data_IF_527617564395
#
_entry.id   IF_527617564395
#
_cell.length_a   1.000
_cell.length_b   1.000
_cell.length_c   1.000
_cell.angle_alpha   90.00
_cell.angle_beta   90.00
_cell.angle_gamma   90.00
#
_symmetry.space_group_name_H-M   'P 1'
#
loop_
_entity.id
_entity.type
_entity.pdbx_description
1 polymer ?
#
# COMPACT_ATOMS: atom_id res chain seq x y z
N UNK A 1 25.80 9.54 -1.26
CA UNK A 1 25.11 8.86 -1.82
C UNK A 1 24.00 9.52 -2.61
N UNK A 2 23.71 9.38 -3.64
CA UNK A 2 22.87 9.76 -4.36
C UNK A 2 21.20 9.15 -4.66
N UNK A 3 20.05 9.90 -4.94
CA UNK A 3 19.14 9.66 -4.90
C UNK A 3 18.65 8.40 -6.22
N UNK A 4 17.74 7.01 -5.58
CA UNK A 4 17.80 6.47 -7.03
C UNK A 4 16.44 5.74 -6.94
N UNK A 5 16.01 5.76 -8.25
CA UNK A 5 14.74 4.87 -8.61
C UNK A 5 14.72 3.51 -8.32
N UNK A 6 13.49 3.18 -7.62
CA UNK A 6 12.68 2.12 -6.85
C UNK A 6 11.65 1.18 -8.24
N UNK A 7 11.61 0.38 -8.03
CA UNK A 7 10.23 -0.01 -8.74
C UNK A 7 9.13 -0.76 -7.27
N UNK A 8 7.93 -0.66 -8.13
CA UNK A 8 6.83 -0.83 -6.82
C UNK A 8 7.08 -2.35 -6.95
N UNK A 9 6.65 -3.39 -5.33
CA UNK A 9 7.11 -4.42 -5.64
C UNK A 9 5.34 -4.80 -4.66
N UNK A 10 4.97 -5.94 -4.83
CA UNK A 10 4.02 -6.78 -3.26
C UNK A 10 4.46 -6.50 -1.98
N UNK A 11 3.47 -5.96 -1.46
CA UNK A 11 3.67 -5.38 -0.32
C UNK A 11 3.78 -4.30 0.40
N UNK A 12 4.15 -3.48 -0.59
CA UNK A 12 4.89 -1.98 -0.44
C UNK A 12 4.52 -0.98 0.38
N UNK A 13 4.89 -0.62 1.45
CA UNK A 13 4.64 0.37 2.46
C UNK A 13 5.90 0.80 2.58
N UNK A 14 6.56 1.70 2.05
CA UNK A 14 7.50 2.85 2.05
C UNK A 14 6.90 3.95 2.58
N UNK A 15 7.65 4.83 3.80
CA UNK A 15 7.25 5.98 3.68
C UNK A 15 7.48 7.48 3.10
N UNK A 16 6.90 8.01 1.94
CA UNK A 16 6.91 9.45 0.98
C UNK A 16 6.82 10.04 1.60
N UNK A 17 7.06 11.10 0.67
CA UNK A 17 6.78 12.68 0.75
C UNK A 17 6.39 12.96 -0.73
N UNK A 18 5.03 13.10 -0.95
CA UNK A 18 4.27 13.01 -2.18
C UNK A 18 3.49 14.58 -2.30
N UNK A 19 3.39 14.96 -3.14
CA UNK A 19 2.78 16.43 -4.01
C UNK A 19 1.06 16.05 -2.99
N UNK A 20 0.41 17.42 -2.53
CA UNK A 20 -0.76 17.26 -1.70
C UNK A 20 -1.95 16.98 -2.90
N UNK A 21 -2.20 16.89 -3.97
CA UNK A 21 -2.68 16.58 -5.11
C UNK A 21 -3.03 15.41 -5.39
N UNK A 22 -1.84 14.45 -4.92
CA UNK A 22 -2.16 12.83 -5.31
C UNK A 22 -3.31 12.48 -4.39
N UNK A 23 -3.65 10.91 -5.05
CA UNK A 23 -4.77 10.49 -4.41
C UNK A 23 -4.90 10.08 -3.17
N UNK A 24 -6.36 10.35 -2.18
CA UNK A 24 -6.53 9.83 -1.04
C UNK A 24 -6.73 9.05 -0.35
N UNK A 25 -5.99 8.44 0.54
CA UNK A 25 -6.23 6.89 0.94
C UNK A 25 -7.64 6.63 1.00
N UNK A 26 -7.79 4.90 0.33
CA UNK A 26 -8.75 4.52 0.06
C UNK A 26 -9.51 4.75 1.82
N UNK A 27 -11.15 4.85 2.18
CA UNK A 27 -11.61 4.64 3.11
C UNK A 27 -11.99 3.44 3.65
N UNK A 28 -12.26 2.18 2.91
CA UNK A 28 -12.00 0.78 3.21
C UNK A 28 -10.69 0.23 4.38
N UNK A 29 -9.31 0.93 3.90
CA UNK A 29 -8.51 0.62 5.02
C UNK A 29 -8.75 1.31 6.27
N UNK A 30 -9.03 0.84 7.18
CA UNK A 30 -9.25 1.19 8.58
C UNK A 30 -8.07 0.28 9.41
N UNK A 31 -7.84 1.20 10.24
CA UNK A 31 -7.39 0.00 11.43
C UNK A 31 -5.92 -0.20 11.24
N UNK A 32 -6.18 -1.31 11.29
CA UNK A 32 -4.48 -2.34 10.63
C UNK A 32 -4.28 -2.79 9.30
N UNK A 33 -3.17 -2.28 8.55
CA UNK A 33 -2.97 -3.35 7.59
C UNK A 33 -3.66 -2.16 6.27
N UNK A 34 -2.72 -2.79 5.03
CA UNK A 34 -3.10 -2.08 3.21
C UNK A 34 -3.66 -0.76 3.06
N UNK A 35 -3.63 0.21 4.44
CA UNK A 35 -3.71 1.61 4.21
C UNK A 35 -2.29 1.86 3.02
N UNK A 36 -1.50 1.87 3.94
CA UNK A 36 0.02 2.15 2.98
C UNK A 36 0.09 1.27 1.52
N UNK A 37 -0.22 0.08 1.42
CA UNK A 37 0.16 -0.73 0.68
C UNK A 37 -0.60 0.00 -0.67
N UNK A 38 -2.28 -0.24 -0.37
CA UNK A 38 -3.09 0.86 -1.76
C UNK A 38 -3.06 1.73 -2.11
N UNK A 39 -1.98 2.68 -0.99
CA UNK A 39 -1.97 4.55 -1.45
C UNK A 39 -0.77 4.13 -2.09
N UNK A 40 0.17 3.36 -2.31
CA UNK A 40 1.55 3.41 -3.27
C UNK A 40 1.06 2.38 -4.33
N UNK A 41 0.16 1.64 -4.35
CA UNK A 41 -0.50 1.07 -5.60
C UNK A 41 -1.11 1.79 -6.36
N UNK A 42 -2.15 2.96 -5.72
CA UNK A 42 -2.37 3.98 -6.23
C UNK A 42 -1.34 4.86 -7.16
N UNK A 43 -0.70 5.28 -6.35
CA UNK A 43 0.64 5.94 -6.74
C UNK A 43 1.09 5.31 -8.56
N UNK A 44 1.55 4.34 -7.85
CA UNK A 44 2.68 3.79 -9.25
C UNK A 44 1.76 3.49 -10.36
N UNK A 45 0.31 3.21 -9.81
CA UNK A 45 -0.87 3.20 -10.98
C UNK A 45 -1.08 4.46 -11.76
N UNK A 46 -1.05 5.45 -11.17
CA UNK A 46 -0.83 6.70 -11.80
C UNK A 46 0.60 7.04 -12.66
N UNK A 47 1.75 6.05 -12.19
CA UNK A 47 2.84 6.05 -13.28
C UNK A 47 3.68 7.28 -12.62
N UNK A 48 3.51 7.84 -11.15
CA UNK A 48 4.48 7.88 -10.12
C UNK A 48 6.03 7.41 -10.43
N UNK A 49 6.94 8.56 -10.19
CA UNK A 49 8.41 7.85 -10.15
C UNK A 49 8.74 7.68 -8.28
N UNK A 50 8.76 6.32 -8.39
CA UNK A 50 9.32 6.28 -6.44
C UNK A 50 11.26 6.22 -6.48
N UNK A 51 10.97 7.22 -5.89
CA UNK A 51 12.70 7.54 -5.94
C UNK A 51 12.92 7.59 -3.87
N UNK A 52 14.12 6.90 -3.77
CA UNK A 52 14.35 6.32 -2.28
C UNK A 52 15.68 8.16 -2.16
N UNK A 53 15.61 8.61 -1.47
CA UNK A 53 16.32 9.65 -1.00
C UNK A 53 17.42 9.16 0.35
N UNK A 54 18.39 8.72 0.02
CA UNK A 54 19.47 8.48 0.83
C UNK A 54 20.44 8.92 2.05
N UNK A 55 19.98 10.22 2.01
CA UNK A 55 19.91 11.18 3.23
C UNK A 55 19.03 11.93 3.31
N UNK A 56 17.63 11.25 3.37
CA UNK A 56 16.25 11.96 4.13
C UNK A 56 15.94 10.54 4.76
N UNK A 57 15.80 10.52 6.02
CA UNK A 57 15.52 9.55 6.93
C UNK A 57 14.85 9.70 7.74
N UNK A 58 14.09 8.97 8.44
CA UNK A 58 13.27 8.98 9.82
C UNK A 58 13.50 7.75 10.72
N UNK A 59 13.45 8.17 11.97
CA UNK A 59 13.54 7.22 13.32
C UNK A 59 12.54 6.21 13.55
N UNK A 60 11.97 5.32 13.17
CA UNK A 60 10.59 4.86 13.87
C UNK A 60 10.84 4.36 14.97
N UNK A 61 10.56 4.92 15.83
CA UNK A 61 10.76 4.01 17.82
C UNK A 61 9.94 3.29 17.90
N UNK A 62 10.48 2.46 18.55
CA UNK A 62 9.85 1.03 19.11
C UNK A 62 8.74 1.62 19.70
N UNK A 63 7.17 1.21 19.76
CA UNK A 63 6.51 1.24 20.11
C UNK A 63 5.30 0.40 20.78
N UNK A 64 4.50 0.29 21.95
CA UNK A 64 3.48 -1.03 22.07
C UNK A 64 2.68 -1.02 20.50
N UNK A 65 2.35 -2.59 20.60
CA UNK A 65 1.13 -2.81 19.30
C UNK A 65 0.35 -1.98 19.49
N UNK A 66 -0.22 -1.83 18.29
CA UNK A 66 -1.98 -1.03 18.72
C UNK A 66 -3.08 -2.24 18.45
N UNK A 67 -4.19 -1.76 19.09
CA UNK A 67 -5.31 -2.59 19.58
C UNK A 67 -5.77 -3.23 18.30
N UNK A 68 -5.73 -2.62 17.19
CA UNK A 68 -6.08 -3.15 15.46
C UNK A 68 -5.37 -4.16 15.66
N UNK A 69 -4.00 -4.33 15.41
CA UNK A 69 -2.90 -5.24 15.20
C UNK A 69 -3.34 -6.58 16.13
N UNK A 70 -3.58 -6.30 17.38
CA UNK A 70 -4.52 -7.14 18.44
C UNK A 70 -5.59 -8.42 17.84
N UNK A 71 -6.91 -6.81 16.95
CA UNK A 71 -7.91 -7.88 16.41
C UNK A 71 -7.52 -8.34 15.27
N UNK A 72 -5.73 -7.75 14.65
CA UNK A 72 -6.24 -8.46 13.07
C UNK A 72 -5.33 -9.98 13.36
N UNK A 73 -4.60 -10.20 14.07
CA UNK A 73 -3.88 -11.52 14.61
C UNK A 73 -5.15 -12.41 15.34
N UNK A 74 -6.01 -11.67 16.22
CA UNK A 74 -6.90 -12.58 16.85
C UNK A 74 -8.34 -12.95 16.21
N UNK A 75 -8.62 -12.25 15.12
CA UNK A 75 -9.94 -12.13 14.61
C UNK A 75 -9.67 -12.26 13.22
N UNK A 76 -10.20 -13.80 13.03
CA UNK A 76 -10.58 -14.81 11.23
C UNK A 76 -11.14 -14.10 10.53
N UNK A 77 -12.40 -13.22 11.22
CA UNK A 77 -13.71 -12.68 10.52
C UNK A 77 -13.16 -11.00 9.93
N UNK A 78 -11.90 -10.35 10.60
CA UNK A 78 -10.92 -9.29 10.73
C UNK A 78 -10.42 -9.45 8.97
N UNK A 79 -9.72 -10.79 9.02
CA UNK A 79 -8.52 -11.03 8.14
C UNK A 79 -9.51 -11.55 6.93
N UNK A 80 -10.37 -12.04 6.96
CA UNK A 80 -11.74 -12.45 5.85
C UNK A 80 -12.40 -11.29 5.11
N UNK A 81 -12.59 -10.39 5.76
CA UNK A 81 -12.99 -8.82 5.45
C UNK A 81 -12.05 -8.00 4.70
N UNK A 82 -10.92 -8.23 5.42
CA UNK A 82 -9.51 -7.77 4.67
C UNK A 82 -9.35 -7.87 2.86
N UNK A 83 -9.06 -9.29 3.37
CA UNK A 83 -9.01 -10.02 2.10
C UNK A 83 -10.16 -9.63 1.16
N UNK A 84 -11.34 -10.17 1.35
CA UNK A 84 -12.57 -8.93 0.68
C UNK A 84 -12.17 -7.86 -0.09
N UNK A 85 -11.82 -6.87 0.90
CA UNK A 85 -11.58 -5.56 0.41
C UNK A 85 -10.11 -5.71 -0.49
N UNK A 86 -9.22 -6.18 0.17
CA UNK A 86 -8.33 -5.90 -1.12
C UNK A 86 -8.25 -6.57 -2.79
N UNK A 87 -9.20 -7.59 -2.67
CA UNK A 87 -10.07 -8.22 -4.03
C UNK A 87 -10.61 -6.98 -4.82
N UNK A 88 -12.08 -6.43 -4.28
CA UNK A 88 -12.39 -5.15 -4.77
C UNK A 88 -11.79 -3.60 -4.68
N UNK A 89 -10.57 -3.69 -4.18
CA UNK A 89 -9.40 -2.79 -4.38
C UNK A 89 -8.89 -2.66 -5.43
N UNK A 90 -8.16 -4.18 -5.82
CA UNK A 90 -7.41 -4.66 -7.07
C UNK A 90 -8.50 -4.70 -8.43
N UNK A 91 -10.26 -4.86 -8.62
CA UNK A 91 -10.68 -4.81 -9.59
C UNK A 91 -10.83 -3.32 -10.05
N UNK A 92 -11.01 -2.48 -8.64
CA UNK A 92 -11.16 -0.92 -8.98
C UNK A 92 -10.02 -0.15 -9.40
N UNK A 93 -9.16 -0.79 -8.89
CA UNK A 93 -7.55 -0.34 -10.15
C UNK A 93 -7.80 -0.60 -11.32
N UNK A 94 -7.98 -1.72 -11.38
CA UNK A 94 -8.35 -2.57 -13.08
C UNK A 94 -9.06 -1.86 -13.85
N UNK A 95 -10.38 -1.33 -13.35
CA UNK A 95 -11.24 -0.96 -14.03
C UNK A 95 -10.89 0.57 -14.03
N UNK A 96 -9.91 1.26 -13.63
CA UNK A 96 -9.34 2.70 -13.34
C UNK A 96 -8.72 2.99 -14.43
N UNK A 97 -7.53 2.34 -14.13
CA UNK A 97 -6.20 2.36 -15.00
C UNK A 97 -5.92 1.35 -15.84
N UNK A 98 -6.92 0.45 -16.30
CA UNK A 98 -6.95 -0.92 -17.02
C UNK A 98 -5.78 -1.36 -16.68
N UNK A 99 -4.66 -1.66 -18.29
CA UNK A 99 -3.63 -2.75 -18.40
C UNK A 99 -2.28 -2.24 -17.09
N UNK A 100 -2.55 -1.23 -16.53
CA UNK A 100 -1.12 -0.26 -15.91
C UNK A 100 -1.72 -1.38 -14.37
N UNK A 101 -2.38 -1.44 -14.07
CA UNK A 101 -3.29 -2.42 -13.21
C UNK A 101 -2.70 -4.02 -13.26
N UNK A 102 -2.93 -4.63 -14.14
CA UNK A 102 -2.37 -5.67 -14.38
C UNK A 102 -1.55 -6.53 -13.54
N UNK A 103 -0.38 -5.83 -13.15
CA UNK A 103 0.48 -6.64 -12.76
C UNK A 103 0.45 -6.51 -11.27
N UNK A 104 -0.89 -5.94 -10.41
CA UNK A 104 -0.72 -5.83 -9.06
C UNK A 104 -1.43 -7.42 -8.74
N UNK A 105 -2.45 -7.58 -9.72
CA UNK A 105 -3.26 -9.16 -9.98
C UNK A 105 -2.01 -10.27 -10.07
N UNK A 106 -1.10 -10.23 -10.65
CA UNK A 106 -0.31 -11.00 -11.06
C UNK A 106 0.69 -11.24 -9.89
N UNK A 107 0.91 -9.98 -8.92
CA UNK A 107 1.94 -9.99 -8.24
C UNK A 107 1.22 -10.75 -6.74
N UNK A 108 -0.04 -10.69 -6.50
CA UNK A 108 -0.44 -10.89 -5.70
C UNK A 108 -0.76 -12.69 -5.55
N UNK A 109 -0.84 -13.07 -7.08
CA UNK A 109 -1.30 -14.63 -6.74
C UNK A 109 0.23 -15.57 -6.63
N UNK A 110 1.53 -14.55 -6.76
CA UNK A 110 2.74 -15.36 -6.77
C UNK A 110 3.07 -15.11 -4.80
N UNK A 111 2.44 -14.58 -4.31
CA UNK A 111 2.56 -14.37 -2.90
C UNK A 111 2.14 -15.44 -2.27
#
# INVERSE_FOLDING_TARGET
TVPYQVEWQPQFEPYVVVRRDCPLYDQRFVGFGWNKVSHIMELDAQEYELLVLPNAFMIHMPHAPSFDISKFRQSTSYRNCLQTLREEFHQDLSRKYGAAALKYLTAERNL
#
